data_IF_675830616521
#
_entry.id   IF_675830616521
#
_cell.length_a   1.000
_cell.length_b   1.000
_cell.length_c   1.000
_cell.angle_alpha   90.00
_cell.angle_beta   90.00
_cell.angle_gamma   90.00
#
_symmetry.space_group_name_H-M   'P 1'
#
loop_
_entity.id
_entity.type
_entity.pdbx_description
1 polymer ?
#
# COMPACT_ATOMS: atom_id res chain seq x y z
N UNK A 1 0.01 2.17 16.12
CA UNK A 1 -0.70 2.77 14.47
C UNK A 1 -2.05 2.21 14.36
N UNK A 2 -2.85 2.93 13.75
CA UNK A 2 -4.27 1.89 13.22
C UNK A 2 -3.56 0.99 12.03
N UNK A 3 -3.63 -0.32 12.34
CA UNK A 3 -3.99 -1.07 10.78
C UNK A 3 -4.99 -0.86 10.26
N UNK A 4 -5.33 -0.99 8.95
CA UNK A 4 -6.24 -0.64 8.40
C UNK A 4 -6.23 -1.88 7.62
N UNK A 5 -7.36 -3.49 6.81
CA UNK A 5 -7.00 -4.13 6.11
C UNK A 5 -7.96 -3.48 5.26
N UNK A 6 -7.44 -3.38 4.12
CA UNK A 6 -7.79 -3.00 2.93
C UNK A 6 -7.68 -4.39 1.84
N UNK A 7 -8.47 -4.98 1.21
CA UNK A 7 -9.11 -6.15 0.27
C UNK A 7 -9.00 -5.24 -1.51
N UNK A 8 -7.32 -5.12 -1.09
CA UNK A 8 -6.98 -4.50 -2.68
C UNK A 8 -7.48 -5.87 -3.99
N UNK A 9 -8.19 -5.44 -4.88
CA UNK A 9 -8.34 -6.84 -5.85
C UNK A 9 -7.56 -6.33 -6.63
N UNK A 10 -6.18 -6.55 -6.73
CA UNK A 10 -5.09 -6.87 -8.04
C UNK A 10 -5.35 -7.40 -8.52
N UNK A 11 -5.80 -6.95 -9.85
CA UNK A 11 -6.08 -8.29 -11.46
C UNK A 11 -4.80 -8.16 -11.83
N UNK A 12 -3.89 -8.66 -11.64
CA UNK A 12 -3.10 -8.60 -12.50
C UNK A 12 -1.94 -9.88 -12.15
N UNK A 13 -2.95 -10.86 -11.95
CA UNK A 13 -2.81 -12.24 -11.90
C UNK A 13 -3.80 -12.96 -12.41
N UNK A 14 -3.87 -14.04 -13.23
CA UNK A 14 -5.34 -14.69 -13.57
C UNK A 14 -5.61 -15.43 -12.21
N UNK A 15 -6.58 -14.98 -12.25
CA UNK A 15 -7.63 -15.94 -11.23
C UNK A 15 -7.12 -16.75 -9.61
N UNK A 16 -7.52 -16.22 -9.28
CA UNK A 16 -7.26 -17.09 -7.45
C UNK A 16 -7.06 -16.49 -6.22
N UNK A 17 -5.90 -15.61 -5.99
CA UNK A 17 -5.69 -15.06 -4.78
C UNK A 17 -6.47 -13.28 -4.78
N UNK A 18 -7.53 -13.58 -3.66
CA UNK A 18 -7.42 -11.87 -3.42
C UNK A 18 -6.55 -11.72 -2.20
N UNK A 19 -5.61 -11.66 -2.10
CA UNK A 19 -4.81 -11.25 -1.31
C UNK A 19 -5.21 -10.26 -0.69
N UNK A 20 -5.64 -10.27 0.71
CA UNK A 20 -5.80 -9.50 1.59
C UNK A 20 -4.60 -8.54 1.68
N UNK A 21 -4.11 -7.69 1.34
CA UNK A 21 -3.10 -6.62 2.01
C UNK A 21 -2.85 -5.65 2.93
N UNK A 22 -2.52 -5.99 4.09
CA UNK A 22 -2.41 -5.08 5.20
C UNK A 22 -1.88 -3.76 4.39
N UNK A 23 -2.41 -2.79 5.03
CA UNK A 23 -2.73 -1.20 4.24
C UNK A 23 -2.44 -0.77 5.78
N UNK A 24 -1.37 0.28 5.47
CA UNK A 24 -1.05 0.87 7.13
C UNK A 24 -0.86 2.66 6.93
N UNK A 25 -1.45 3.55 7.87
CA UNK A 25 -1.22 5.29 7.43
C UNK A 25 0.22 5.32 7.17
N UNK A 26 0.67 6.10 6.74
CA UNK A 26 2.34 6.02 6.65
C UNK A 26 2.39 7.51 8.29
N UNK A 27 3.61 6.90 8.83
CA UNK A 27 3.54 7.70 10.36
C UNK A 27 3.56 9.35 9.83
N UNK A 28 4.40 9.56 8.98
CA UNK A 28 4.54 11.00 8.16
C UNK A 28 3.39 11.84 7.83
N UNK A 29 2.18 11.08 7.33
CA UNK A 29 1.00 11.12 6.98
C UNK A 29 0.02 11.25 7.81
N UNK A 30 0.74 10.72 8.89
CA UNK A 30 -0.83 10.25 10.04
C UNK A 30 -2.14 11.88 10.02
N UNK A 31 -1.21 12.91 10.28
CA UNK A 31 -2.21 14.57 9.96
C UNK A 31 -2.36 15.32 8.90
N UNK A 32 -2.42 14.19 7.63
CA UNK A 32 -2.52 14.62 6.36
C UNK A 32 -3.79 14.66 5.97
N UNK A 33 -4.92 15.31 5.23
CA UNK A 33 -6.39 14.96 4.83
C UNK A 33 -5.75 15.62 2.74
N UNK A 34 -6.18 14.55 2.15
CA UNK A 34 -6.34 13.06 2.73
C UNK A 34 -5.61 12.36 3.40
N UNK A 35 -5.71 11.10 4.09
CA UNK A 35 -4.84 10.35 4.81
C UNK A 35 -4.17 9.41 3.86
N UNK A 36 -2.99 9.56 3.81
CA UNK A 36 -2.49 8.52 3.00
C UNK A 36 -1.50 6.97 3.53
N UNK A 37 -1.80 6.47 2.69
CA UNK A 37 -1.77 4.80 3.00
C UNK A 37 -0.37 3.94 2.32
N UNK A 38 0.35 3.23 2.75
CA UNK A 38 1.44 2.71 2.06
C UNK A 38 0.98 1.02 2.42
N UNK A 39 1.50 0.55 1.17
CA UNK A 39 1.18 -1.14 1.41
C UNK A 39 3.00 -1.43 0.39
N UNK A 40 3.20 -2.87 0.84
CA UNK A 40 4.28 -3.50 0.41
C UNK A 40 3.70 -4.32 -1.12
N UNK A 41 3.92 -3.56 -2.40
CA UNK A 41 3.74 -4.53 -3.43
C UNK A 41 4.81 -5.37 -4.11
N UNK A 42 4.19 -5.90 -5.14
CA UNK A 42 5.44 -6.53 -6.07
C UNK A 42 5.36 -6.01 -7.48
N UNK A 43 6.49 -5.66 -8.37
CA UNK A 43 6.47 -5.34 -9.94
C UNK A 43 5.96 -6.72 -10.39
N UNK A 44 5.85 -6.94 -11.85
CA UNK A 44 5.90 -7.88 -12.22
C UNK A 44 7.01 -8.59 -12.65
N UNK A 45 8.02 -8.11 -12.61
CA UNK A 45 9.53 -8.72 -12.04
C UNK A 45 10.00 -9.16 -11.27
N UNK A 46 8.52 -9.30 -10.32
CA UNK A 46 8.84 -9.94 -9.08
C UNK A 46 9.81 -8.91 -7.64
N UNK A 47 10.32 -7.64 -7.90
CA UNK A 47 10.71 -6.78 -7.21
C UNK A 47 9.73 -6.07 -6.74
N UNK A 48 10.31 -5.92 -5.44
CA UNK A 48 8.94 -5.57 -4.28
C UNK A 48 9.30 -4.01 -4.28
N UNK A 49 7.88 -3.28 -4.13
CA UNK A 49 7.49 -1.97 -4.46
C UNK A 49 6.87 -1.55 -3.25
N UNK A 50 7.64 0.27 -2.87
CA UNK A 50 6.67 0.89 -1.66
C UNK A 50 5.68 1.21 -2.65
N UNK A 51 4.28 1.34 -2.37
CA UNK A 51 3.00 1.62 -3.15
C UNK A 51 2.55 2.75 -1.70
N UNK A 52 1.84 3.94 -2.31
CA UNK A 52 1.33 5.30 -1.70
C UNK A 52 0.20 5.29 -2.05
N UNK A 53 -1.07 4.89 -1.44
CA UNK A 53 -2.40 5.47 -1.83
C UNK A 53 -3.17 6.37 -0.82
N UNK A 54 -4.44 6.74 -1.44
CA UNK A 54 -5.20 7.34 -1.24
C UNK A 54 -6.85 6.66 -1.18
N UNK A 55 -7.64 6.51 0.02
CA UNK A 55 -8.59 6.46 -0.21
C UNK A 55 -9.78 7.26 -0.32
N UNK A 56 -10.50 7.42 -1.30
CA UNK A 56 -11.63 8.32 -2.31
C UNK A 56 -13.25 7.67 -1.92
N UNK A 57 -13.94 8.00 -2.53
CA UNK A 57 -15.15 7.75 -1.99
C UNK A 57 -15.63 6.82 -3.25
N UNK A 58 -14.67 6.79 -4.23
CA UNK A 58 -14.95 6.33 -5.47
C UNK A 58 -13.68 5.05 -5.54
N UNK A 59 -13.00 5.00 -4.68
CA UNK A 59 -11.90 3.97 -4.60
C UNK A 59 -10.61 4.66 -4.34
N UNK A 60 -9.84 3.34 -4.52
CA UNK A 60 -8.28 3.36 -4.17
C UNK A 60 -7.36 4.19 -5.52
N UNK A 61 -6.90 5.65 -5.07
CA UNK A 61 -6.35 5.78 -5.95
C UNK A 61 -4.45 5.88 -5.30
N UNK A 62 -3.71 5.24 -6.55
CA UNK A 62 -2.04 5.08 -6.26
C UNK A 62 -1.30 6.04 -6.49
N UNK A 63 -0.29 6.99 -5.81
CA UNK A 63 -0.25 8.28 -6.49
C UNK A 63 1.51 8.12 -6.90
N UNK A 64 2.32 6.81 -5.99
CA UNK A 64 3.23 6.54 -6.19
C UNK A 64 3.58 5.07 -6.24
N UNK A 65 4.72 4.66 -6.68
CA UNK A 65 5.18 3.42 -6.95
C UNK A 65 6.47 3.54 -7.11
N UNK A 66 7.53 3.33 -5.95
CA UNK A 66 9.14 3.48 -5.45
C UNK A 66 9.43 1.79 -5.10
N UNK A 67 10.77 1.72 -5.78
CA UNK A 67 11.68 0.44 -4.98
C UNK A 67 11.47 0.71 -3.73
N UNK A 68 11.17 -0.79 -3.18
CA UNK A 68 11.42 -0.88 -1.46
C UNK A 68 12.44 -0.48 -0.93
N UNK A 69 12.20 0.85 -0.30
CA UNK A 69 13.64 1.19 0.29
C UNK A 69 13.55 0.59 1.74
N UNK A 70 14.72 0.05 2.22
CA UNK A 70 14.88 -0.71 3.42
C UNK A 70 14.08 0.39 4.84
N UNK A 71 14.59 1.87 4.38
CA UNK A 71 14.05 2.66 5.65
C UNK A 71 12.41 2.54 5.67
N UNK A 72 11.57 2.53 4.73
CA UNK A 72 10.18 2.49 4.72
C UNK A 72 9.68 0.99 5.13
N UNK A 73 10.45 0.20 4.42
CA UNK A 73 10.22 -0.97 5.36
C UNK A 73 10.10 -1.27 6.81
N UNK A 74 11.09 -0.83 7.32
CA UNK A 74 11.21 -0.55 9.11
C UNK A 74 10.29 0.17 9.59
N UNK A 75 9.68 1.45 8.87
CA UNK A 75 8.05 1.83 8.65
C UNK A 75 6.99 1.47 8.87
N UNK A 76 7.23 0.69 7.77
CA UNK A 76 5.97 -0.23 7.50
C UNK A 76 5.52 -1.45 8.88
N UNK A 77 6.82 -2.16 9.03
CA UNK A 77 6.33 -3.11 9.88
C UNK A 77 6.83 -2.81 11.38
N UNK A 78 7.15 -1.42 11.79
CA UNK A 78 6.79 -0.50 13.31
C UNK A 78 5.74 -0.81 14.15
#
# INVERSE_FOLDING_TARGET
>A
MPISTVCLVTRFLPLTNLACQTIRVRERDRDTEPQRYALIGWSDTGLPLELCLVRTDFGVLIFHANYLTESFRKEFYQ
#
